data_IF_819918784032
#
_entry.id   IF_819918784032
#
_cell.length_a   1.000
_cell.length_b   1.000
_cell.length_c   1.000
_cell.angle_alpha   90.00
_cell.angle_beta   90.00
_cell.angle_gamma   90.00
#
_symmetry.space_group_name_H-M   'P 1'
#
loop_
_entity.id
_entity.type
_entity.pdbx_description
1 polymer ?
#
# COMPACT_ATOMS: atom_id res chain seq x y z
N UNK A 1 -0.21 -7.69 5.68
CA UNK A 1 0.39 -7.84 4.10
C UNK A 1 0.33 -6.00 3.71
N UNK A 2 1.07 -5.96 2.97
CA UNK A 2 0.81 -4.15 2.51
C UNK A 2 -0.10 -4.48 1.16
N UNK A 3 0.01 -2.92 0.73
CA UNK A 3 -0.98 -2.95 -0.44
C UNK A 3 -0.38 -3.17 -1.84
N UNK A 4 1.12 -3.05 -2.17
CA UNK A 4 1.94 -3.11 -2.89
C UNK A 4 1.52 -4.99 -2.58
N UNK A 5 2.17 -5.89 -1.86
CA UNK A 5 2.07 -7.37 -2.00
C UNK A 5 0.91 -7.76 -2.24
N UNK A 6 -0.20 -7.54 -1.82
CA UNK A 6 -1.76 -8.01 -1.75
C UNK A 6 -1.62 -8.40 -3.68
N UNK A 7 -1.07 -7.47 -3.82
CA UNK A 7 -0.88 -7.57 -5.83
C UNK A 7 -0.55 -8.65 -6.36
N UNK A 8 0.43 -9.46 -5.54
CA UNK A 8 0.93 -10.94 -6.07
C UNK A 8 -0.03 -11.67 -5.95
N UNK A 9 -0.12 -12.76 -6.88
CA UNK A 9 -0.44 -13.62 -7.35
C UNK A 9 -1.27 -14.97 -6.34
N UNK A 10 -0.13 -14.82 -5.34
CA UNK A 10 -0.12 -16.34 -4.25
C UNK A 10 -1.08 -15.56 -3.48
N UNK A 11 -0.99 -13.74 -2.85
CA UNK A 11 -1.80 -12.83 -1.82
C UNK A 11 -3.17 -13.65 -2.74
N UNK A 12 -3.90 -13.80 -3.53
CA UNK A 12 -4.70 -13.71 -3.89
C UNK A 12 -5.45 -15.12 -3.94
N UNK A 13 -4.16 -15.97 -4.54
CA UNK A 13 -4.73 -17.35 -4.16
C UNK A 13 -4.72 -18.08 -2.45
N UNK A 14 -3.75 -17.44 -1.32
CA UNK A 14 -4.01 -17.39 -0.26
C UNK A 14 -5.77 -16.65 0.44
N UNK A 15 -6.03 -16.23 0.13
CA UNK A 15 -7.14 -15.35 0.24
C UNK A 15 -8.16 -16.26 -0.12
N UNK A 16 -8.00 -16.89 -1.77
CA UNK A 16 -9.19 -17.53 -2.12
C UNK A 16 -9.36 -18.82 -0.98
N UNK A 17 -8.38 -19.67 -1.13
CA UNK A 17 -7.91 -20.69 -0.22
C UNK A 17 -8.66 -20.44 1.40
N UNK A 18 -8.36 -19.28 1.62
CA UNK A 18 -8.92 -19.00 3.47
C UNK A 18 -10.11 -18.95 3.72
N UNK A 19 -10.78 -18.09 2.78
CA UNK A 19 -12.40 -18.15 2.72
C UNK A 19 -12.90 -19.39 2.56
N UNK A 20 -12.37 -20.68 1.23
CA UNK A 20 -13.06 -21.70 1.10
C UNK A 20 -12.72 -22.55 2.30
N UNK A 21 -12.32 -22.36 3.10
CA UNK A 21 -11.40 -23.49 4.47
C UNK A 21 -12.11 -22.63 5.62
N UNK A 22 -12.76 -21.75 5.11
CA UNK A 22 -13.14 -20.56 6.56
C UNK A 22 -12.35 -20.66 7.97
N UNK A 23 -11.27 -20.29 7.18
CA UNK A 23 -9.70 -20.48 8.09
C UNK A 23 -9.85 -19.28 9.29
N UNK A 24 -9.59 -19.76 10.74
CA UNK A 24 -9.85 -18.56 11.48
C UNK A 24 -8.16 -18.03 11.57
N UNK A 25 -8.00 -16.70 10.79
CA UNK A 25 -6.58 -16.11 10.39
C UNK A 25 -7.37 -14.26 10.46
N UNK A 26 -6.23 -13.83 10.82
CA UNK A 26 -6.50 -12.16 10.80
C UNK A 26 -5.65 -11.40 9.79
N UNK A 27 -5.94 -10.99 8.58
CA UNK A 27 -4.99 -10.31 7.67
C UNK A 27 -5.66 -8.96 8.10
N UNK A 28 -4.00 -7.92 8.08
CA UNK A 28 -4.12 -6.75 8.50
C UNK A 28 -3.39 -6.46 6.60
N UNK A 29 -4.45 -5.67 6.14
CA UNK A 29 -4.04 -4.88 5.47
C UNK A 29 -3.25 -3.11 5.38
N UNK A 30 -2.10 -3.61 5.44
CA UNK A 30 -1.75 -1.91 5.49
C UNK A 30 -1.26 -1.08 4.18
N UNK A 31 -2.16 -0.50 4.00
CA UNK A 31 -2.01 0.47 2.71
C UNK A 31 -1.59 1.84 2.90
N UNK A 32 -0.49 1.63 2.34
CA UNK A 32 -0.04 3.35 2.47
C UNK A 32 -0.01 3.74 1.07
N UNK A 33 -0.65 3.57 0.36
CA UNK A 33 -1.01 3.78 -1.12
C UNK A 33 0.82 3.77 -1.66
N UNK A 34 1.15 3.29 -1.40
CA UNK A 34 3.42 3.10 -2.14
C UNK A 34 3.65 1.78 -1.97
N UNK A 35 4.04 1.61 -3.42
CA UNK A 35 4.67 0.09 -3.18
C UNK A 35 6.05 0.01 -2.87
N UNK A 36 6.71 -1.07 -2.01
CA UNK A 36 7.70 -1.49 -1.66
C UNK A 36 8.78 -0.12 -2.29
N UNK A 37 8.99 -0.08 -3.37
CA UNK A 37 10.47 0.82 -4.29
C UNK A 37 9.14 1.69 -4.64
N UNK A 38 9.40 3.18 -4.90
CA UNK A 38 8.38 3.75 -5.72
C UNK A 38 8.80 3.07 -7.14
N UNK A 39 8.10 2.71 -8.09
CA UNK A 39 7.93 2.63 -9.42
C UNK A 39 8.05 4.05 -10.10
N UNK A 40 9.73 4.27 -9.50
CA UNK A 40 10.25 6.02 -9.79
C UNK A 40 10.58 5.69 -11.39
N UNK A 41 9.50 6.58 -12.18
CA UNK A 41 9.84 6.75 -13.30
C UNK A 41 11.09 8.14 -12.58
N UNK A 42 11.52 8.63 -13.55
CA UNK A 42 12.72 9.11 -13.63
C UNK A 42 12.27 10.65 -12.93
N UNK A 43 10.81 10.92 -13.41
CA UNK A 43 10.22 11.86 -13.13
C UNK A 43 9.24 11.97 -11.47
N UNK A 44 9.00 11.09 -10.82
CA UNK A 44 8.41 11.03 -9.68
C UNK A 44 8.25 9.63 -9.51
N UNK A 45 7.61 9.60 -8.29
CA UNK A 45 6.75 8.05 -7.50
C UNK A 45 5.62 7.92 -8.35
N UNK A 46 5.50 6.48 -9.78
CA UNK A 46 4.52 6.08 -10.18
C UNK A 46 3.79 5.13 -9.31
N UNK A 47 2.05 5.38 -9.76
CA UNK A 47 1.12 4.59 -8.94
C UNK A 47 1.50 3.36 -9.22
N UNK A 48 1.27 2.75 -7.94
CA UNK A 48 0.97 0.74 -7.98
C UNK A 48 0.08 0.33 -9.31
N UNK A 49 0.39 -0.12 -9.91
CA UNK A 49 -0.57 -0.99 -11.01
C UNK A 49 -1.33 -1.95 -11.00
N UNK A 50 -2.59 -1.56 -11.71
CA UNK A 50 -3.41 -2.62 -11.44
C UNK A 50 -4.86 -2.84 -10.80
N UNK A 51 -5.72 -3.28 -11.11
CA UNK A 51 -7.23 -3.07 -11.13
C UNK A 51 -7.19 -2.89 -9.23
N UNK A 52 -6.73 -3.83 -8.64
CA UNK A 52 -6.55 -3.85 -7.36
C UNK A 52 -6.58 -2.79 -6.68
N UNK A 53 -5.63 -1.79 -6.69
CA UNK A 53 -4.74 -0.72 -6.28
C UNK A 53 -5.31 0.37 -6.75
N UNK A 54 -5.94 -0.03 -8.02
CA UNK A 54 -7.39 1.38 -8.39
C UNK A 54 -8.82 1.00 -7.71
N UNK A 55 -8.78 -0.04 -7.07
CA UNK A 55 -10.29 -0.32 -6.50
C UNK A 55 -9.70 -0.05 -4.82
N UNK A 56 -8.88 -0.02 -4.44
CA UNK A 56 -8.65 -0.01 -2.99
C UNK A 56 -8.54 1.57 -2.80
N UNK A 57 -7.72 2.32 -3.79
CA UNK A 57 -8.42 3.68 -4.09
C UNK A 57 -9.56 4.24 -4.16
N UNK A 58 -10.14 3.88 -4.85
CA UNK A 58 -11.76 4.58 -4.98
C UNK A 58 -12.53 3.89 -3.44
N UNK A 59 -12.46 2.83 -2.60
CA UNK A 59 -12.49 2.96 -1.32
C UNK A 59 -12.17 3.69 -0.53
N UNK A 60 -10.96 4.26 -0.66
CA UNK A 60 -10.32 5.53 0.04
C UNK A 60 -11.53 6.64 0.05
N UNK A 61 -11.53 7.02 -1.44
CA UNK A 61 -11.90 7.93 -2.03
C UNK A 61 -13.51 8.34 -1.94
N UNK A 62 -14.11 7.06 -1.67
CA UNK A 62 -16.00 7.21 -1.33
C UNK A 62 -16.14 8.22 0.03
N UNK A 63 -17.25 8.89 -0.43
CA UNK A 63 -17.52 10.17 0.65
C UNK A 63 -17.73 9.41 2.18
N UNK A 64 -17.75 7.60 2.61
CA UNK A 64 -18.37 7.28 3.52
C UNK A 64 -17.17 7.34 4.54
N UNK A 65 -15.83 7.13 3.83
CA UNK A 65 -14.21 7.20 4.44
C UNK A 65 -14.69 8.54 4.82
N UNK A 66 -14.73 9.46 3.70
CA UNK A 66 -14.56 10.93 4.53
C UNK A 66 -15.48 11.27 5.35
N UNK A 67 -16.50 10.94 5.28
CA UNK A 67 -17.58 11.43 6.62
C UNK A 67 -16.73 10.75 8.02
N UNK A 68 -16.27 9.10 7.84
CA UNK A 68 -15.73 8.57 8.97
C UNK A 68 -14.86 9.31 9.39
N UNK A 69 -13.99 9.98 8.75
CA UNK A 69 -12.44 10.72 9.16
C UNK A 69 -12.66 12.21 9.78
N UNK A 70 -14.09 12.35 9.71
CA UNK A 70 -14.52 14.25 10.11
C UNK A 70 -15.20 14.04 11.02
N UNK A 71 -15.74 13.04 11.07
CA UNK A 71 -16.56 12.36 12.76
C UNK A 71 -15.33 11.76 13.57
N UNK A 72 -14.45 11.39 13.34
CA UNK A 72 -13.32 10.98 14.17
C UNK A 72 -12.38 12.36 14.30
N UNK A 73 -12.37 13.24 13.52
CA UNK A 73 -11.30 14.99 14.09
C UNK A 73 -12.67 15.68 14.55
N UNK A 74 -13.18 15.51 14.72
CA UNK A 74 -14.83 15.88 15.38
C UNK A 74 -14.85 15.73 16.63
N UNK A 75 -14.69 14.19 16.99
CA UNK A 75 -14.34 13.84 18.25
C UNK A 75 -13.41 14.14 19.29
N UNK A 76 -12.15 13.70 18.39
CA UNK A 76 -10.71 15.13 18.79
C UNK A 76 -10.79 16.26 19.17
N UNK A 77 -10.98 16.91 18.54
CA UNK A 77 -11.86 18.53 18.69
C UNK A 77 -12.62 18.36 20.42
N UNK A 78 -13.73 17.70 20.17
CA UNK A 78 -14.58 17.77 21.62
C UNK A 78 -13.94 17.00 22.90
N UNK A 79 -13.04 16.38 22.70
CA UNK A 79 -12.07 15.60 23.80
C UNK A 79 -11.76 16.89 24.45
N UNK A 80 -11.28 18.12 23.96
CA UNK A 80 -10.88 19.05 25.15
C UNK A 80 -12.03 19.79 25.94
N UNK A 81 -12.21 18.94 27.31
CA UNK A 81 -12.80 18.87 28.38
C UNK A 81 -13.38 17.69 28.79
N UNK A 82 -13.34 16.50 29.69
CA UNK A 82 -14.35 16.11 30.52
C UNK A 82 -15.59 15.37 29.73
N UNK A 83 -16.00 14.49 29.19
CA UNK A 83 -17.15 13.42 29.50
C UNK A 83 -17.04 12.49 28.35
N UNK A 84 -16.98 11.12 29.40
CA UNK A 84 -17.79 10.26 28.19
C UNK A 84 -19.00 10.02 27.82
N UNK A 85 -18.59 9.79 26.70
CA UNK A 85 -20.30 9.17 25.59
C UNK A 85 -19.32 8.30 25.05
N UNK A 86 -19.06 7.31 25.19
CA UNK A 86 -18.71 5.58 24.56
C UNK A 86 -19.91 5.14 23.62
N UNK A 87 -21.04 5.72 23.79
CA UNK A 87 -22.68 5.06 22.98
C UNK A 87 -22.49 5.27 21.71
N UNK A 88 -21.82 6.19 21.49
CA UNK A 88 -22.19 6.50 19.79
C UNK A 88 -21.30 6.35 18.57
N UNK A 89 -20.10 5.63 19.01
CA UNK A 89 -19.35 4.97 18.56
C UNK A 89 -19.39 3.98 17.89
N UNK A 90 -20.48 2.51 18.52
CA UNK A 90 -20.45 1.63 18.16
C UNK A 90 -21.71 1.16 17.23
N UNK A 91 -22.47 2.20 17.05
CA UNK A 91 -23.21 2.03 15.97
C UNK A 91 -23.13 2.32 14.02
N UNK A 92 -21.98 3.11 14.45
CA UNK A 92 -20.91 3.50 12.97
C UNK A 92 -20.54 2.69 12.35
N UNK A 93 -19.58 1.80 13.24
CA UNK A 93 -18.88 0.33 13.13
C UNK A 93 -19.91 -0.54 12.65
N UNK A 94 -20.49 -0.54 13.64
CA UNK A 94 -22.02 -1.82 13.09
C UNK A 94 -22.87 -1.73 11.98
N UNK A 95 -22.96 -0.53 11.59
CA UNK A 95 -23.53 -0.05 9.82
C UNK A 95 -22.44 0.05 8.64
N UNK A 96 -21.32 -0.12 8.58
CA UNK A 96 -20.29 -0.63 8.24
C UNK A 96 -20.89 -1.80 7.43
N UNK A 97 -21.51 -2.76 7.87
CA UNK A 97 -22.04 -4.08 8.15
C UNK A 97 -23.24 -3.88 6.74
N UNK A 98 -24.24 -2.24 6.48
CA UNK A 98 -25.44 -2.30 5.32
C UNK A 98 -24.58 -1.81 4.37
N UNK A 99 -23.62 -2.76 3.14
CA UNK A 99 -24.20 -2.74 1.87
C UNK A 99 -24.36 -1.55 1.17
N UNK A 100 -23.28 -0.94 0.90
CA UNK A 100 -22.33 -0.12 0.04
C UNK A 100 -23.25 -0.30 -1.52
N UNK A 101 -24.11 -1.36 -2.01
CA UNK A 101 -23.83 -1.36 -3.12
C UNK A 101 -23.18 -2.31 -4.21
N UNK A 102 -22.80 -3.17 -3.61
CA UNK A 102 -21.44 -4.76 -3.96
C UNK A 102 -20.64 -5.24 -3.05
N UNK A 103 -20.99 -6.37 -3.19
CA UNK A 103 -20.01 -6.96 -2.00
C UNK A 103 -18.23 -6.58 -2.30
N UNK A 104 -17.43 -6.09 -1.55
CA UNK A 104 -16.36 -6.28 -1.92
C UNK A 104 -15.61 -7.49 -2.39
N UNK A 105 -14.05 -7.30 -3.31
CA UNK A 105 -13.94 -8.59 -3.74
C UNK A 105 -13.33 -9.72 -2.65
N UNK A 106 -12.93 -8.80 -1.11
CA UNK A 106 -12.64 -9.65 -0.38
C UNK A 106 -13.90 -10.39 0.48
N UNK A 107 -14.74 -10.11 0.30
CA UNK A 107 -16.43 -10.15 1.09
C UNK A 107 -16.83 -11.49 0.07
N UNK A 108 -16.70 -11.21 -1.10
CA UNK A 108 -16.53 -12.34 -1.99
C UNK A 108 -15.95 -13.46 -2.07
N UNK A 109 -14.44 -13.48 -1.59
CA UNK A 109 -14.02 -14.66 -1.60
C UNK A 109 -13.72 -15.03 -0.23
N UNK A 110 -15.23 -14.83 0.52
CA UNK A 110 -15.20 -15.51 1.57
C UNK A 110 -14.70 -14.59 3.56
N UNK A 111 -13.91 -13.50 2.73
CA UNK A 111 -13.91 -12.70 4.31
C UNK A 111 -14.00 -12.02 4.52
N UNK A 112 -14.30 -11.56 5.50
CA UNK A 112 -15.30 -10.65 6.69
C UNK A 112 -14.10 -9.08 6.86
N UNK A 113 -14.73 -8.20 5.94
CA UNK A 113 -14.28 -7.31 5.71
C UNK A 113 -13.98 -6.14 6.74
N UNK A 114 -13.74 -5.44 6.94
CA UNK A 114 -13.58 -4.21 8.15
C UNK A 114 -12.28 -2.92 7.69
N UNK A 115 -12.91 -2.05 7.66
CA UNK A 115 -12.10 -1.00 7.00
C UNK A 115 -12.71 0.08 5.73
N UNK A 116 -12.24 0.56 5.23
CA UNK A 116 -10.90 1.08 5.55
C UNK A 116 -10.90 2.12 6.88
N UNK A 117 -10.21 1.71 7.99
CA UNK A 117 -10.00 3.12 9.11
C UNK A 117 -8.49 3.24 9.60
N UNK A 118 -8.34 4.42 10.25
CA UNK A 118 -6.92 5.00 10.59
C UNK A 118 -5.50 4.03 11.16
N UNK A 119 -4.68 3.80 10.39
CA UNK A 119 -4.02 2.95 11.12
C UNK A 119 -2.78 3.84 12.12
N UNK A 120 -3.40 5.07 12.38
CA UNK A 120 -2.32 5.68 13.25
C UNK A 120 -3.01 6.16 14.23
N UNK A 121 -4.23 5.49 14.57
CA UNK A 121 -4.93 5.79 16.20
C UNK A 121 -4.82 4.11 16.63
N UNK A 122 -3.99 4.22 18.08
CA UNK A 122 -3.62 3.05 18.29
C UNK A 122 -4.70 2.44 19.34
N UNK A 123 -5.77 3.73 19.55
CA UNK A 123 -6.89 3.37 20.41
C UNK A 123 -8.16 2.47 19.25
N UNK A 124 -8.24 3.05 18.96
CA UNK A 124 -9.38 2.32 17.88
C UNK A 124 -8.58 1.57 17.34
N UNK A 125 -7.96 0.90 16.85
CA UNK A 125 -6.63 -0.27 16.36
C UNK A 125 -7.02 -1.16 17.50
N UNK A 126 -6.39 -1.19 18.72
CA UNK A 126 -6.48 -2.04 19.85
C UNK A 126 -7.88 -2.21 19.77
N UNK A 127 -8.98 -1.43 20.28
CA UNK A 127 -10.90 -1.87 20.35
C UNK A 127 -10.94 -2.56 19.09
N UNK A 128 -10.67 -2.22 17.62
CA UNK A 128 -11.01 -3.49 16.64
C UNK A 128 -10.20 -4.89 16.91
N UNK A 129 -9.14 -4.91 17.15
CA UNK A 129 -8.22 -6.31 17.17
C UNK A 129 -9.16 -6.75 18.48
N UNK A 130 -9.09 -5.99 19.53
CA UNK A 130 -10.09 -7.09 20.52
C UNK A 130 -11.06 -7.14 20.37
N UNK A 131 -12.59 -6.73 19.79
CA UNK A 131 -13.80 -7.05 19.07
C UNK A 131 -13.56 -8.32 18.50
N UNK A 132 -12.58 -7.88 17.59
CA UNK A 132 -12.19 -9.24 16.50
C UNK A 132 -12.13 -10.40 16.62
N UNK A 133 -10.73 -10.24 17.76
CA UNK A 133 -10.49 -11.19 18.47
C UNK A 133 -11.54 -12.14 19.36
N UNK A 134 -12.69 -11.21 20.17
CA UNK A 134 -13.67 -12.34 21.05
C UNK A 134 -14.96 -12.40 20.11
N UNK A 135 -14.96 -12.13 18.67
CA UNK A 135 -16.26 -12.97 17.46
C UNK A 135 -15.75 -14.37 17.71
N UNK A 136 -17.29 -15.17 17.69
CA UNK A 136 -17.17 -16.60 17.86
C UNK A 136 -16.86 -16.90 16.44
N UNK A 137 -16.02 -17.92 16.12
CA UNK A 137 -16.14 -18.18 14.55
C UNK A 137 -16.04 -17.14 13.45
N UNK A 138 -15.38 -15.91 13.64
CA UNK A 138 -15.60 -14.97 12.30
C UNK A 138 -14.73 -15.46 10.99
N UNK A 139 -14.75 -16.39 11.01
CA UNK A 139 -13.79 -17.28 9.05
C UNK A 139 -12.37 -16.35 9.76
N UNK A 140 -12.03 -16.50 7.91
CA UNK A 140 -10.76 -15.52 7.44
C UNK A 140 -11.54 -13.77 7.85
N UNK A 141 -10.62 -13.07 8.53
CA UNK A 141 -11.05 -11.68 8.47
C UNK A 141 -10.04 -10.63 8.21
N UNK A 142 -10.51 -9.78 7.29
CA UNK A 142 -9.67 -8.62 6.59
C UNK A 142 -9.85 -7.33 7.57
N UNK A 143 -8.70 -6.82 7.49
CA UNK A 143 -8.59 -5.19 8.54
C UNK A 143 -7.91 -4.78 7.59
N UNK A 144 -8.67 -3.78 6.93
CA UNK A 144 -7.81 -2.66 6.31
C UNK A 144 -7.57 -1.18 6.83
N UNK A 145 -6.21 -1.26 7.22
CA UNK A 145 -5.88 0.16 7.91
C UNK A 145 -4.81 0.65 6.45
N UNK A 146 -5.68 2.36 6.84
CA UNK A 146 -4.67 3.53 6.05
C UNK A 146 -3.50 4.08 7.03
N UNK A 147 -2.05 4.00 6.46
CA UNK A 147 -1.15 4.77 6.64
C UNK A 147 -0.68 5.30 6.35
N UNK A 148 0.90 6.38 6.84
CA UNK A 148 1.78 6.75 5.66
C UNK A 148 2.97 6.77 6.06
N UNK A 149 3.62 6.25 4.94
CA UNK A 149 4.93 5.58 4.77
C UNK A 149 5.97 6.88 5.44
N UNK A 150 6.82 5.81 5.96
CA UNK A 150 7.64 7.26 6.88
C UNK A 150 7.43 7.91 8.15
N UNK A 151 5.99 7.73 8.37
CA UNK A 151 5.40 8.92 9.02
C UNK A 151 5.94 8.91 10.52
N UNK A 152 6.04 10.12 11.37
CA UNK A 152 7.28 10.41 12.22
C UNK A 152 8.37 10.64 11.90
N UNK A 153 8.71 10.74 11.03
CA UNK A 153 10.34 10.81 10.10
C UNK A 153 10.37 11.87 9.34
N UNK A 154 10.44 13.18 9.38
CA UNK A 154 10.33 14.40 8.41
C UNK A 154 10.98 14.21 7.62
N UNK A 155 12.45 13.62 7.23
CA UNK A 155 13.11 13.36 6.33
C UNK A 155 12.22 12.43 5.06
N UNK A 156 12.04 11.10 5.78
CA UNK A 156 11.41 10.27 5.11
C UNK A 156 10.08 10.85 4.04
N UNK A 157 9.52 11.70 5.44
CA UNK A 157 7.93 11.97 4.42
C UNK A 157 7.89 13.18 3.71
N UNK A 158 9.25 13.79 3.61
CA UNK A 158 9.64 14.25 2.44
C UNK A 158 10.34 13.83 1.47
N UNK A 159 11.32 12.31 1.50
CA UNK A 159 11.53 11.62 0.22
C UNK A 159 10.20 11.43 -0.67
N UNK A 160 10.79 11.28 -1.86
CA UNK A 160 9.66 10.86 -2.61
C UNK A 160 9.58 9.19 -2.90
N UNK A 161 10.77 8.11 -2.26
CA UNK A 161 10.93 7.17 -2.03
C UNK A 161 10.57 6.69 -0.74
N UNK A 162 10.23 7.49 0.19
CA UNK A 162 9.81 7.58 1.56
C UNK A 162 11.19 6.69 2.29
N UNK A 163 12.06 7.34 1.91
CA UNK A 163 13.45 6.32 2.27
C UNK A 163 13.51 5.14 1.92
N UNK A 164 12.89 4.24 1.04
CA UNK A 164 12.39 3.03 1.62
C UNK A 164 14.12 2.01 1.17
N UNK A 165 14.72 2.60 0.46
CA UNK A 165 16.29 2.16 0.33
C UNK A 165 17.29 3.08 0.52
N UNK A 166 17.72 2.95 2.00
CA UNK A 166 18.78 4.14 2.40
C UNK A 166 20.41 3.36 2.64
N UNK A 167 21.41 3.85 2.10
CA UNK A 167 22.04 3.38 2.38
C UNK A 167 23.22 4.48 4.15
N UNK A 168 24.11 4.18 4.75
CA UNK A 168 24.01 4.74 5.59
C UNK A 168 24.37 6.45 5.53
N UNK A 169 23.00 6.82 6.45
CA UNK A 169 22.59 8.21 6.47
C UNK A 169 22.70 8.98 7.63
N UNK A 170 22.61 10.26 7.99
CA UNK A 170 22.37 11.07 9.39
C UNK A 170 20.71 10.92 9.56
N UNK A 171 20.85 10.57 10.64
CA UNK A 171 19.18 9.96 11.27
C UNK A 171 18.62 11.98 11.13
N UNK A 172 19.77 13.24 11.77
CA UNK A 172 18.45 14.25 12.15
C UNK A 172 18.19 14.79 10.47
N UNK A 173 19.27 14.55 9.58
CA UNK A 173 18.53 15.41 8.34
C UNK A 173 18.27 14.49 7.01
N UNK A 174 18.13 13.16 7.31
CA UNK A 174 18.35 12.20 6.21
C UNK A 174 19.41 12.59 5.06
N UNK A 175 20.24 12.83 5.44
CA UNK A 175 21.52 13.14 4.75
C UNK A 175 21.80 11.72 4.43
N UNK A 176 21.91 10.95 2.89
CA UNK A 176 22.55 9.78 2.84
C UNK A 176 24.25 9.87 2.11
N UNK A 177 25.13 9.00 2.89
CA UNK A 177 26.49 9.29 2.87
C UNK A 177 26.79 7.92 2.15
N UNK A 178 26.75 8.69 0.28
CA UNK A 178 27.07 7.68 -0.27
C UNK A 178 28.38 7.79 -1.13
N UNK A 179 29.10 6.38 -1.28
CA UNK A 179 30.20 6.37 -1.57
C UNK A 179 30.66 6.87 -2.72
N UNK A 180 31.18 7.68 -3.41
CA UNK A 180 32.26 8.43 -4.32
C UNK A 180 32.74 7.14 -5.16
N UNK A 181 31.90 6.59 -6.52
CA UNK A 181 32.48 5.29 -6.94
C UNK A 181 33.27 6.10 -8.40
N UNK A 182 34.40 5.95 -9.01
CA UNK A 182 34.97 6.42 -10.29
C UNK A 182 33.95 5.05 -11.38
N UNK A 183 33.32 4.59 -10.91
CA UNK A 183 32.56 3.40 -12.13
C UNK A 183 31.02 3.66 -11.93
N UNK A 184 30.44 3.31 -12.84
CA UNK A 184 28.70 3.59 -12.73
C UNK A 184 28.16 2.42 -12.01
N UNK A 185 27.53 1.71 -11.15
CA UNK A 185 26.66 0.34 -10.80
C UNK A 185 26.08 -0.91 -11.86
N UNK A 186 26.66 -1.91 -11.87
CA UNK A 186 26.06 -2.50 -12.89
C UNK A 186 24.28 -2.52 -13.35
N UNK A 187 23.63 -2.17 -12.37
CA UNK A 187 22.46 -1.55 -13.13
C UNK A 187 22.33 -0.12 -13.92
N UNK A 188 23.07 0.58 -13.78
CA UNK A 188 22.87 1.78 -14.89
C UNK A 188 23.85 1.15 -16.07
N UNK A 189 25.42 0.41 -16.17
CA UNK A 189 26.14 -0.35 -17.33
C UNK A 189 24.81 -1.30 -18.08
N UNK A 190 23.93 -1.83 -17.25
CA UNK A 190 22.78 -2.30 -17.91
C UNK A 190 21.16 -2.24 -18.51
N UNK A 191 21.05 -0.81 -17.66
CA UNK A 191 20.15 0.51 -18.49
C UNK A 191 20.61 0.57 -19.58
N UNK A 192 22.14 1.45 -19.65
CA UNK A 192 22.43 1.73 -20.61
C UNK A 192 22.72 1.14 -21.96
N UNK A 193 23.22 0.04 -21.64
CA UNK A 193 23.23 -1.31 -22.60
C UNK A 193 21.97 -1.75 -23.40
N UNK A 194 21.00 -2.21 -22.49
CA UNK A 194 19.99 -2.49 -22.99
C UNK A 194 18.93 -1.17 -23.58
N UNK A 195 19.13 0.27 -23.57
CA UNK A 195 18.41 0.80 -24.27
C UNK A 195 19.01 1.24 -25.58
N UNK A 196 20.58 0.75 -25.64
CA UNK A 196 21.43 0.81 -26.82
C UNK A 196 20.81 0.08 -27.42
N UNK A 197 20.77 -1.33 -27.63
CA UNK A 197 20.49 -2.46 -28.13
C UNK A 197 18.82 -2.40 -28.57
N UNK A 198 18.17 -1.64 -27.66
CA UNK A 198 16.60 -1.08 -28.30
C UNK A 198 16.49 0.08 -29.06
N UNK A 199 17.54 0.49 -29.40
CA UNK A 199 17.06 1.59 -29.83
C UNK A 199 17.28 1.22 -31.74
N UNK A 200 18.24 0.43 -31.63
CA UNK A 200 18.29 -0.51 -32.81
C UNK A 200 17.50 -1.75 -33.49
N UNK A 201 16.72 -2.25 -32.23
CA UNK A 201 15.64 -3.06 -32.40
C UNK A 201 14.68 -2.73 -31.82
N UNK A 202 13.27 -2.56 -32.50
CA UNK A 202 12.19 -2.34 -32.23
C UNK A 202 11.41 -3.70 -31.39
N UNK A 203 11.62 -4.44 -31.31
CA UNK A 203 11.21 -6.04 -30.75
C UNK A 203 11.65 -5.91 -29.45
N UNK A 204 12.49 -5.34 -29.26
CA UNK A 204 13.39 -5.41 -27.65
C UNK A 204 12.30 -4.27 -26.78
N UNK A 205 11.85 -4.82 -25.36
CA UNK A 205 11.31 -4.46 -24.68
C UNK A 205 11.28 -5.07 -23.18
N UNK A 206 11.12 -3.98 -22.59
CA UNK A 206 11.71 -4.07 -20.59
C UNK A 206 10.05 -4.53 -19.75
N UNK A 207 10.50 -5.36 -18.95
CA UNK A 207 9.27 -6.13 -18.24
C UNK A 207 10.36 -6.28 -16.42
N UNK A 208 9.14 -5.59 -15.43
CA UNK A 208 9.76 -5.24 -14.14
C UNK A 208 8.38 -5.32 -13.39
N UNK A 209 8.74 -6.00 -12.38
CA UNK A 209 7.84 -6.72 -11.36
C UNK A 209 7.97 -5.23 -10.27
N UNK A 210 7.59 -3.78 -10.10
CA UNK A 210 7.36 -3.13 -9.58
C UNK A 210 9.01 -2.22 -9.04
N UNK A 211 9.60 -2.95 -10.11
CA UNK A 211 11.26 -2.10 -9.22
C UNK A 211 12.06 -1.60 -10.31
N UNK A 212 11.19 -0.77 -11.03
CA UNK A 212 11.90 0.32 -12.20
C UNK A 212 12.79 1.15 -11.88
N UNK A 213 13.47 1.36 -10.79
CA UNK A 213 14.25 2.09 -9.97
C UNK A 213 15.36 1.11 -9.83
N UNK A 214 15.41 0.55 -8.97
CA UNK A 214 16.15 -0.68 -8.25
C UNK A 214 16.71 -1.76 -9.75
N UNK A 215 16.27 -1.68 -10.89
CA UNK A 215 16.94 -2.39 -11.89
C UNK A 215 17.22 -1.42 -13.10
N UNK A 216 16.70 0.02 -12.99
CA UNK A 216 17.46 0.72 -13.87
C UNK A 216 16.16 0.96 -15.18
N UNK A 217 15.42 0.10 -14.64
CA UNK A 217 14.90 -0.15 -16.22
C UNK A 217 13.31 1.55 -16.15
N UNK A 218 13.42 2.00 -15.28
CA UNK A 218 13.21 3.64 -15.41
C UNK A 218 13.72 4.25 -16.12
N UNK A 219 14.90 4.21 -16.66
CA UNK A 219 15.89 4.79 -17.85
C UNK A 219 15.23 4.07 -19.00
N UNK A 220 14.79 3.11 -19.35
CA UNK A 220 14.36 2.12 -20.38
C UNK A 220 13.06 2.63 -20.69
N UNK A 221 12.25 2.83 -19.46
CA UNK A 221 11.10 3.52 -19.84
C UNK A 221 11.03 4.64 -20.06
N UNK A 222 11.67 5.66 -19.75
CA UNK A 222 11.79 7.32 -20.21
C UNK A 222 12.18 7.26 -21.56
N UNK A 223 12.94 6.70 -22.00
CA UNK A 223 13.17 6.21 -23.72
C UNK A 223 11.84 5.76 -24.26
N UNK A 224 11.50 4.90 -24.01
CA UNK A 224 10.53 4.21 -25.07
C UNK A 224 9.51 3.59 -23.65
N UNK A 225 8.30 4.82 -23.45
CA UNK A 225 7.23 4.71 -22.79
C UNK A 225 6.76 3.34 -23.00
N UNK A 226 5.78 3.00 -24.36
CA UNK A 226 5.57 1.72 -25.31
C UNK A 226 5.89 0.45 -24.94
N UNK A 227 7.27 0.39 -24.92
CA UNK A 227 7.78 -0.99 -24.40
C UNK A 227 8.44 -1.63 -23.31
N UNK A 228 8.02 -0.77 -22.15
CA UNK A 228 8.10 -0.72 -20.58
C UNK A 228 7.11 -1.48 -20.11
N UNK A 229 6.92 -2.35 -19.35
CA UNK A 229 5.81 -3.24 -18.86
C UNK A 229 6.35 -3.23 -17.15
N UNK A 230 5.30 -2.25 -17.05
CA UNK A 230 5.18 -2.71 -15.27
C UNK A 230 4.18 -3.59 -14.82
N UNK A 231 4.82 -5.07 -14.02
CA UNK A 231 3.37 -6.28 -13.53
C UNK A 231 2.93 -6.32 -12.28
N UNK A 232 3.83 -5.01 -11.57
CA UNK A 232 3.38 -4.99 -9.78
C UNK A 232 4.36 -5.82 -9.14
N UNK A 233 3.94 -6.38 -8.24
CA UNK A 233 4.56 -7.77 -7.46
C UNK A 233 4.31 -8.95 -7.83
N UNK A 234 4.73 -9.51 -8.85
CA UNK A 234 4.25 -10.29 -9.53
C UNK A 234 4.86 -11.09 -10.69
N UNK A 235 6.06 -11.46 -10.04
CA UNK A 235 7.05 -12.16 -10.79
C UNK A 235 6.89 -13.12 -11.42
N UNK A 236 5.80 -14.04 -11.50
CA UNK A 236 5.31 -15.51 -12.12
C UNK A 236 4.61 -15.48 -12.88
#
# INVERSE_FOLDING_TARGET
>A
IGDGAITAGQAYEAMNNAGFLDANLIVILNDNKQVSLPTATLDGPATPVGALSSALAKIQASTQFRKLREAAKSITKQIGGKTHQVAAKVDEYARGMISASGSTLFEELGLYYIGPVDGHNIEDLVTIFQKVKAMPAPGPVLIHIVTEKGKGYPPAEAAADKMHGVVKFDVQTGKQFKPKSPTLSYTQYFAEALIKEAETDNKIVAIHAAMGGGTGLNYFQKRFPDRCFDVGIAEQ
#
